data_IF_946361722362
#
_entry.id   IF_946361722362
#
_cell.length_a   1.000
_cell.length_b   1.000
_cell.length_c   1.000
_cell.angle_alpha   90.00
_cell.angle_beta   90.00
_cell.angle_gamma   90.00
#
_symmetry.space_group_name_H-M   'P 1'
#
loop_
_entity.id
_entity.type
_entity.pdbx_description
1 polymer ?
#
# COMPACT_ATOMS: atom_id res chain seq x y z
N UNK A 1 0.24 -11.81 -3.55
CA UNK A 1 -0.81 -10.79 -2.56
C UNK A 1 -1.00 -9.57 -2.66
N UNK A 2 -2.52 -9.43 -2.71
CA UNK A 2 -2.74 -7.58 -2.89
C UNK A 2 -2.89 -7.21 -1.26
N UNK A 3 -3.09 -5.45 -1.45
CA UNK A 3 -3.28 -4.99 -0.24
C UNK A 3 -5.15 -5.54 -0.01
N UNK A 4 -5.70 -5.97 0.72
CA UNK A 4 -7.09 -5.50 1.50
C UNK A 4 -7.63 -4.54 1.57
N UNK A 5 -8.67 -4.27 0.35
CA UNK A 5 -9.30 -2.81 0.68
C UNK A 5 -10.21 -2.92 1.98
N UNK A 6 -10.18 -1.70 2.31
CA UNK A 6 -11.00 -1.58 3.37
C UNK A 6 -12.58 -2.00 3.45
N UNK A 7 -12.80 -1.39 2.67
CA UNK A 7 -14.51 -1.73 2.35
C UNK A 7 -14.83 -3.43 2.31
N UNK A 8 -13.53 -4.36 2.05
CA UNK A 8 -13.29 -5.81 1.97
C UNK A 8 -13.72 -6.31 3.08
N UNK A 9 -12.63 -5.51 4.01
CA UNK A 9 -12.93 -6.43 5.67
C UNK A 9 -13.92 -5.48 6.54
N UNK A 10 -14.19 -4.39 5.53
CA UNK A 10 -15.89 -4.13 6.92
C UNK A 10 -16.92 -4.83 6.52
N UNK A 11 -17.21 -5.40 5.36
CA UNK A 11 -18.17 -5.79 4.47
C UNK A 11 -18.16 -7.30 4.70
N UNK A 12 -17.05 -7.93 5.21
CA UNK A 12 -16.92 -9.15 5.65
C UNK A 12 -17.36 -9.22 7.18
N UNK A 13 -16.59 -8.18 8.07
CA UNK A 13 -16.58 -8.18 9.15
C UNK A 13 -18.88 -8.27 9.33
N UNK A 14 -19.29 -7.19 8.42
CA UNK A 14 -20.88 -7.11 8.77
C UNK A 14 -21.48 -8.53 8.29
N UNK A 15 -20.85 -9.19 7.55
CA UNK A 15 -21.80 -10.30 7.06
C UNK A 15 -21.80 -11.49 8.30
N UNK A 16 -20.30 -11.45 8.79
CA UNK A 16 -19.92 -13.00 9.36
C UNK A 16 -19.81 -12.61 11.01
N UNK A 17 -19.28 -10.87 11.27
CA UNK A 17 -19.14 -10.86 12.98
C UNK A 17 -18.10 -10.99 13.15
N UNK A 18 -16.73 -11.20 12.23
CA UNK A 18 -15.62 -11.69 12.42
C UNK A 18 -14.97 -10.30 11.74
N UNK A 19 -13.75 -10.00 11.99
CA UNK A 19 -12.64 -9.44 11.56
C UNK A 19 -11.76 -10.78 10.91
N UNK A 20 -11.20 -9.79 9.12
CA UNK A 20 -10.29 -10.36 8.70
C UNK A 20 -8.93 -10.60 9.29
N UNK A 21 -8.48 -11.11 9.32
CA UNK A 21 -6.76 -11.48 9.89
C UNK A 21 -5.79 -10.97 8.42
N UNK A 22 -5.73 -9.89 8.48
CA UNK A 22 -4.91 -9.29 7.66
C UNK A 22 -3.36 -9.40 8.18
N UNK A 23 -2.63 -9.93 7.33
CA UNK A 23 -1.00 -9.88 7.17
C UNK A 23 -0.36 -9.89 5.81
N UNK A 24 0.89 -10.20 6.55
CA UNK A 24 2.20 -9.50 5.06
C UNK A 24 3.15 -10.58 5.19
N UNK A 25 3.33 -11.10 3.64
CA UNK A 25 4.23 -11.68 3.62
C UNK A 25 4.55 -12.04 2.41
N UNK A 26 5.74 -12.92 2.05
CA UNK A 26 6.36 -12.75 0.31
C UNK A 26 7.05 -14.34 0.15
N UNK A 27 7.28 -14.97 -0.67
CA UNK A 27 8.02 -16.32 -0.86
C UNK A 27 9.19 -16.15 0.00
N UNK A 28 9.91 -15.06 -0.22
CA UNK A 28 11.40 -14.31 0.71
C UNK A 28 11.25 -14.43 1.74
N UNK A 29 10.26 -14.12 2.70
CA UNK A 29 10.25 -13.85 4.07
C UNK A 29 9.02 -14.72 4.83
N UNK A 30 8.46 -15.74 4.34
CA UNK A 30 7.37 -16.53 4.58
C UNK A 30 6.32 -15.38 5.13
N UNK A 31 5.51 -15.61 6.18
CA UNK A 31 5.29 -14.63 6.60
C UNK A 31 5.88 -13.88 7.99
N UNK A 32 6.06 -12.38 7.84
CA UNK A 32 6.39 -11.44 8.32
C UNK A 32 5.74 -10.61 9.50
N UNK A 33 4.62 -9.86 9.28
CA UNK A 33 3.89 -8.91 9.50
C UNK A 33 2.38 -10.16 9.73
N UNK A 34 1.64 -9.93 11.13
CA UNK A 34 0.08 -10.23 11.17
C UNK A 34 -0.81 -9.27 12.18
N UNK A 35 -1.85 -9.14 11.46
CA UNK A 35 -2.40 -8.39 13.04
C UNK A 35 -2.84 -10.06 14.39
N UNK A 36 -3.04 -9.93 15.53
CA UNK A 36 -3.13 -10.48 16.24
C UNK A 36 -4.40 -11.34 16.17
N UNK A 37 -4.08 -12.67 16.29
CA UNK A 37 -5.01 -13.55 16.37
C UNK A 37 -6.11 -13.13 17.54
N UNK A 38 -5.88 -12.83 18.48
CA UNK A 38 -6.68 -12.36 19.45
C UNK A 38 -6.44 -10.71 19.86
N UNK A 39 -7.59 -9.62 20.48
CA UNK A 39 -7.52 -8.37 20.28
C UNK A 39 -7.36 -7.64 19.04
N UNK A 40 -7.21 -6.37 18.86
CA UNK A 40 -7.47 -5.72 18.09
C UNK A 40 -6.84 -5.52 16.53
N UNK A 41 -7.84 -5.95 15.27
CA UNK A 41 -7.75 -5.93 14.02
C UNK A 41 -7.77 -4.94 13.61
N UNK A 42 -7.06 -4.44 13.09
CA UNK A 42 -7.32 -2.88 12.17
C UNK A 42 -7.24 -2.98 10.67
N UNK A 43 -8.32 -2.85 9.91
CA UNK A 43 -8.43 -2.41 8.55
C UNK A 43 -7.55 -1.63 7.81
N UNK A 44 -6.73 -2.22 7.03
CA UNK A 44 -6.12 -1.63 5.81
C UNK A 44 -4.58 -1.66 6.60
N UNK A 45 -4.39 -2.73 7.94
CA UNK A 45 -2.86 -2.58 8.54
C UNK A 45 -2.64 -4.43 8.27
N UNK A 46 -1.21 -4.96 8.00
CA UNK A 46 -1.04 -5.81 8.33
C UNK A 46 -0.36 -5.96 10.02
N UNK A 47 -0.61 -5.41 10.48
CA UNK A 47 -0.39 -5.71 11.97
C UNK A 47 1.04 -5.38 12.59
N UNK A 48 1.71 -6.39 13.44
CA UNK A 48 3.27 -6.65 14.03
C UNK A 48 4.11 -7.93 13.73
N UNK A 49 5.18 -7.22 14.10
CA UNK A 49 5.81 -8.43 13.40
C UNK A 49 5.68 -9.70 14.09
N UNK A 50 5.91 -10.68 13.69
CA UNK A 50 5.57 -12.42 14.26
C UNK A 50 6.71 -12.62 14.70
N UNK A 51 6.58 -13.59 15.85
CA UNK A 51 7.80 -13.82 16.55
C UNK A 51 9.26 -14.15 15.90
N UNK A 52 10.53 -13.78 16.18
CA UNK A 52 11.55 -14.01 15.59
C UNK A 52 11.93 -13.15 14.23
N UNK A 53 10.81 -12.12 13.77
CA UNK A 53 11.05 -11.55 13.00
C UNK A 53 11.46 -9.81 13.10
N UNK A 54 12.54 -9.48 12.59
CA UNK A 54 12.94 -7.90 13.15
C UNK A 54 12.13 -7.30 11.60
N UNK A 55 11.81 -5.99 11.90
CA UNK A 55 11.54 -4.96 11.11
C UNK A 55 11.95 -3.98 11.08
N UNK A 56 12.33 -3.39 9.83
CA UNK A 56 12.71 -1.88 10.05
C UNK A 56 12.19 -1.13 8.47
N UNK A 57 12.52 0.11 9.18
CA UNK A 57 11.63 1.34 7.82
C UNK A 57 12.95 1.33 7.44
N UNK A 58 13.21 1.95 6.30
CA UNK A 58 14.45 2.58 5.97
C UNK A 58 14.36 3.54 5.61
N UNK A 59 14.63 5.18 5.23
CA UNK A 59 14.39 6.20 4.77
C UNK A 59 15.39 6.04 3.44
N UNK A 60 15.05 7.70 2.46
CA UNK A 60 16.20 7.82 1.23
C UNK A 60 17.55 8.35 2.01
N UNK A 61 18.07 8.21 3.12
CA UNK A 61 19.46 8.08 3.54
C UNK A 61 20.13 6.90 3.79
N UNK A 62 19.03 6.10 3.89
CA UNK A 62 19.29 4.69 4.74
C UNK A 62 19.54 4.55 5.82
N UNK A 63 18.54 5.55 6.27
CA UNK A 63 18.51 5.22 8.61
C UNK A 63 17.57 4.32 8.33
N UNK A 64 17.41 3.50 9.78
CA UNK A 64 16.32 2.83 10.44
C UNK A 64 15.38 4.02 10.88
N UNK A 65 13.90 3.84 10.44
CA UNK A 65 13.21 5.00 11.08
C UNK A 65 12.72 4.10 11.96
N UNK A 66 12.48 4.74 13.25
CA UNK A 66 11.87 4.34 14.57
C UNK A 66 10.45 5.00 14.67
N UNK A 67 10.33 6.75 14.11
CA UNK A 67 9.22 7.61 14.02
C UNK A 67 8.07 7.13 13.72
N UNK A 68 6.99 6.93 14.48
CA UNK A 68 5.47 6.85 13.94
C UNK A 68 5.16 7.78 12.98
N UNK A 69 4.38 7.45 11.78
CA UNK A 69 4.01 8.30 10.75
C UNK A 69 5.38 8.57 9.44
N UNK A 70 6.07 7.98 9.88
CA UNK A 70 7.19 7.99 8.19
C UNK A 70 7.66 6.91 8.37
N UNK A 71 7.04 7.16 6.94
CA UNK A 71 7.57 6.24 5.47
C UNK A 71 8.87 5.80 5.32
N UNK A 72 9.18 3.82 5.20
CA UNK A 72 10.14 3.96 4.57
C UNK A 72 10.40 2.41 3.99
N UNK A 73 11.47 2.06 3.23
CA UNK A 73 11.47 0.99 2.49
C UNK A 73 11.36 -0.49 3.61
N UNK A 74 10.44 -1.41 3.42
CA UNK A 74 10.05 -2.96 4.87
C UNK A 74 11.43 -3.40 4.65
N UNK A 75 12.51 -3.43 5.40
CA UNK A 75 13.46 -4.46 5.44
C UNK A 75 13.05 -5.42 6.64
N UNK A 76 13.52 -6.76 6.45
CA UNK A 76 12.78 -8.15 7.33
C UNK A 76 14.27 -8.67 7.39
N UNK A 77 14.27 -9.04 8.71
CA UNK A 77 15.55 -9.99 8.94
C UNK A 77 15.16 -11.27 10.10
N UNK A 78 15.13 -11.98 9.79
CA UNK A 78 14.87 -13.45 10.40
C UNK A 78 15.30 -14.56 10.22
N UNK A 79 14.91 -15.82 11.05
CA UNK A 79 14.57 -17.17 10.42
C UNK A 79 14.25 -17.81 9.45
N UNK A 80 12.72 -16.68 9.17
CA UNK A 80 12.20 -17.08 8.06
C UNK A 80 12.55 -16.71 6.75
N UNK A 81 13.86 -15.84 6.41
CA UNK A 81 13.98 -15.20 5.53
C UNK A 81 15.03 -16.44 4.44
N UNK A 82 14.73 -16.57 2.98
CA UNK A 82 15.27 -17.30 2.44
C UNK A 82 16.51 -17.09 2.18
N UNK A 83 17.50 -18.36 1.89
CA UNK A 83 18.67 -18.00 2.20
C UNK A 83 19.67 -17.38 0.34
N UNK A 84 18.63 -17.63 -0.45
CA UNK A 84 18.83 -17.52 -2.04
C UNK A 84 18.02 -18.00 -3.12
N UNK A 85 18.29 -16.56 -4.50
CA UNK A 85 17.88 -17.19 -5.53
C UNK A 85 18.31 -18.28 -6.34
N UNK A 86 17.48 -19.29 -6.40
CA UNK A 86 17.66 -20.52 -6.91
C UNK A 86 18.91 -20.27 -8.65
N UNK A 87 20.24 -20.65 -8.20
CA UNK A 87 21.09 -20.23 -9.75
C UNK A 87 21.27 -18.42 -10.01
N UNK A 88 21.05 -17.74 -8.95
CA UNK A 88 20.70 -16.26 -9.11
C UNK A 88 21.66 -15.89 -8.27
N UNK A 89 23.01 -15.85 -8.25
CA UNK A 89 23.85 -15.10 -7.00
C UNK A 89 23.83 -13.47 -6.62
N UNK A 90 23.58 -13.12 -8.12
CA UNK A 90 23.54 -11.64 -8.45
C UNK A 90 22.21 -11.24 -7.95
N UNK A 91 20.73 -11.70 -8.03
CA UNK A 91 19.57 -10.72 -7.49
C UNK A 91 20.02 -11.52 -6.31
N UNK A 92 20.50 -12.47 -5.48
CA UNK A 92 20.81 -12.81 -4.10
C UNK A 92 20.96 -11.64 -3.22
N UNK A 93 22.59 -11.32 -3.92
CA UNK A 93 23.09 -10.07 -3.79
C UNK A 93 23.05 -8.95 -3.65
N UNK A 94 22.09 -8.33 -4.54
CA UNK A 94 21.18 -6.85 -4.60
C UNK A 94 19.93 -7.46 -3.63
N UNK A 95 19.61 -8.38 -3.35
CA UNK A 95 18.56 -8.20 -2.36
C UNK A 95 18.71 -8.62 -0.86
N UNK A 96 20.34 -8.02 -0.51
CA UNK A 96 20.52 -7.84 1.17
C UNK A 96 21.15 -6.78 0.99
N UNK A 97 20.90 -6.00 2.05
CA UNK A 97 21.82 -4.81 2.46
C UNK A 97 22.06 -5.02 4.25
N UNK A 98 23.50 -5.47 4.76
CA UNK A 98 23.84 -5.49 5.67
C UNK A 98 23.19 -6.72 6.67
N UNK A 99 22.36 -8.24 5.66
CA UNK A 99 22.04 -8.73 6.25
C UNK A 99 20.47 -8.70 6.09
N UNK A 100 19.80 -8.04 5.77
CA UNK A 100 18.25 -7.14 6.08
C UNK A 100 18.22 -7.59 4.19
N UNK A 101 16.99 -8.44 4.19
CA UNK A 101 16.32 -8.49 2.89
C UNK A 101 15.34 -7.52 2.69
N UNK A 102 15.70 -6.62 1.47
CA UNK A 102 15.10 -5.22 0.56
C UNK A 102 13.78 -6.12 0.25
N UNK A 103 12.60 -5.76 0.54
CA UNK A 103 11.31 -6.04 0.28
C UNK A 103 10.91 -5.33 -0.92
N UNK A 104 11.57 -4.23 -1.27
CA UNK A 104 11.09 -3.04 -1.97
C UNK A 104 9.45 -2.48 -2.08
N UNK A 105 9.02 -3.21 -0.97
CA UNK A 105 7.63 -2.56 -0.64
C UNK A 105 7.82 -1.36 0.52
N UNK A 106 7.19 -0.15 0.88
CA UNK A 106 7.22 0.86 1.36
C UNK A 106 6.17 0.70 2.32
N UNK A 107 6.45 0.98 3.97
CA UNK A 107 5.46 0.94 4.52
C UNK A 107 5.06 2.12 5.59
N UNK A 108 4.64 2.32 6.48
CA UNK A 108 4.15 3.24 7.95
C UNK A 108 3.98 2.24 8.72
N UNK A 109 4.51 2.65 10.65
CA UNK A 109 4.38 2.67 11.38
C UNK A 109 3.34 3.36 12.06
N UNK A 110 1.96 3.12 12.16
CA UNK A 110 0.99 3.53 13.03
C UNK A 110 0.58 3.33 14.27
N UNK A 111 0.97 3.92 15.69
CA UNK A 111 0.38 3.47 16.86
C UNK A 111 0.52 1.88 16.90
N UNK A 112 1.59 1.60 16.45
CA UNK A 112 1.81 0.41 16.75
C UNK A 112 1.98 -1.03 15.86
N UNK A 113 1.19 -0.32 14.61
CA UNK A 113 0.88 -1.30 13.30
C UNK A 113 1.74 -1.24 12.11
N UNK A 114 2.05 -1.94 11.62
CA UNK A 114 2.35 -1.45 9.74
C UNK A 114 1.35 -1.67 8.97
N UNK A 115 1.31 -0.64 8.08
CA UNK A 115 0.64 -0.08 7.04
C UNK A 115 1.67 -0.55 6.20
N UNK A 116 1.17 -1.08 4.61
CA UNK A 116 1.62 -1.13 3.52
C UNK A 116 1.17 0.25 2.79
N UNK A 117 2.12 0.99 1.89
CA UNK A 117 1.94 1.97 0.69
C UNK A 117 1.72 1.82 -0.26
N UNK A 118 2.39 0.65 -0.82
CA UNK A 118 2.68 -0.39 -1.99
C UNK A 118 4.14 -0.39 -2.15
N UNK A 119 4.23 -0.53 -3.46
CA UNK A 119 5.66 -1.00 -4.46
C UNK A 119 6.63 0.58 -4.19
N UNK A 120 7.98 0.52 -4.09
CA UNK A 120 8.35 1.70 -4.49
C UNK A 120 8.11 1.89 -5.90
N UNK A 121 8.57 0.79 -6.80
CA UNK A 121 8.73 1.34 -8.11
C UNK A 121 7.62 1.29 -9.21
N UNK A 122 6.14 1.22 -8.31
CA UNK A 122 5.03 0.96 -8.97
C UNK A 122 4.01 2.09 -7.75
N UNK A 123 3.47 1.49 -6.98
CA UNK A 123 2.90 2.39 -6.42
C UNK A 123 2.59 3.38 -5.50
N UNK A 124 4.29 4.23 -5.60
CA UNK A 124 4.29 5.40 -4.88
C UNK A 124 4.71 6.68 -6.16
N UNK A 125 3.61 7.20 -5.97
CA UNK A 125 3.99 8.59 -6.85
C UNK A 125 4.29 9.66 -6.28
N UNK A 126 5.51 10.60 -7.10
CA UNK A 126 6.51 11.33 -6.56
C UNK A 126 5.88 12.87 -7.37
N UNK A 127 4.68 13.45 -6.62
CA UNK A 127 3.78 14.62 -6.68
C UNK A 127 4.43 15.56 -5.85
N UNK A 128 4.78 16.54 -6.68
CA UNK A 128 5.04 17.86 -5.84
C UNK A 128 6.64 17.81 -4.71
N UNK A 129 6.59 17.12 -4.56
CA UNK A 129 7.70 16.47 -3.68
C UNK A 129 7.08 16.04 -2.27
N UNK A 130 5.42 15.05 -2.66
CA UNK A 130 5.09 13.82 -2.16
C UNK A 130 5.04 13.01 -2.39
N UNK A 131 5.36 11.76 -1.63
CA UNK A 131 5.64 10.67 -1.76
C UNK A 131 3.74 10.02 -1.63
N UNK A 132 3.26 9.43 -2.71
CA UNK A 132 1.80 9.37 -2.16
C UNK A 132 1.81 8.31 -2.78
N UNK A 133 0.89 7.01 -1.96
CA UNK A 133 0.38 5.97 -2.15
C UNK A 133 -0.62 5.74 -3.02
N UNK A 134 -0.52 5.44 -4.36
CA UNK A 134 -1.41 4.70 -5.12
C UNK A 134 -2.69 3.83 -3.85
N UNK A 135 -2.30 2.68 -3.88
CA UNK A 135 -3.31 1.99 -3.02
C UNK A 135 -4.18 2.82 -1.67
N UNK A 136 -3.41 3.66 -1.27
CA UNK A 136 -4.78 4.63 0.13
C UNK A 136 -5.29 5.57 -0.93
N UNK A 137 -5.46 5.54 -2.01
CA UNK A 137 -5.68 6.64 -2.53
C UNK A 137 -6.69 5.84 -3.48
N UNK A 138 -6.87 4.64 -4.11
CA UNK A 138 -7.27 3.61 -4.48
C UNK A 138 -8.64 2.89 -3.50
N UNK A 139 -8.00 2.96 -2.51
CA UNK A 139 -9.08 1.97 -1.09
C UNK A 139 -10.20 3.44 -0.86
N UNK A 140 -9.63 4.51 -1.35
CA UNK A 140 -10.70 5.43 -0.64
C UNK A 140 -11.38 6.09 -1.97
N UNK A 141 -10.81 5.67 -3.23
CA UNK A 141 -11.94 5.86 -4.44
C UNK A 141 -13.44 4.90 -4.54
N UNK A 142 -12.57 3.90 -3.76
CA UNK A 142 -13.48 2.72 -3.79
C UNK A 142 -14.52 2.83 -2.91
N UNK A 143 -14.73 3.94 -2.23
CA UNK A 143 -15.61 4.41 -1.42
C UNK A 143 -17.07 4.65 -2.11
N UNK A 144 -16.31 5.28 -3.33
CA UNK A 144 -17.70 6.01 -4.16
C UNK A 144 -18.77 5.26 -4.48
N UNK A 145 -20.10 5.73 -4.57
CA UNK A 145 -20.80 4.80 -4.82
C UNK A 145 -20.97 4.31 -6.55
N UNK A 146 -20.66 4.79 -6.93
CA UNK A 146 -20.45 4.92 -9.00
C UNK A 146 -19.07 4.06 -8.99
N UNK A 147 -18.19 3.82 -8.48
CA UNK A 147 -17.17 3.03 -8.74
C UNK A 147 -16.86 1.72 -8.34
N UNK A 148 -16.77 0.61 -9.67
CA UNK A 148 -16.39 -0.75 -10.01
C UNK A 148 -14.89 -1.21 -8.92
N UNK A 149 -14.09 -1.08 -9.56
CA UNK A 149 -12.80 -1.11 -9.78
C UNK A 149 -11.72 0.16 -9.87
N UNK A 150 -11.07 0.79 -9.65
CA UNK A 150 -9.66 1.40 -9.95
C UNK A 150 -8.98 1.05 -9.83
N UNK A 151 -7.76 2.00 -10.95
CA UNK A 151 -6.20 1.97 -10.64
C UNK A 151 -5.88 3.57 -10.58
N UNK A 152 -5.06 3.60 -9.62
CA UNK A 152 -4.61 5.07 -9.56
C UNK A 152 -2.58 5.00 -9.98
N UNK A 153 -2.11 5.46 -10.32
CA UNK A 153 -0.67 6.27 -11.28
C UNK A 153 -0.76 7.36 -11.20
N UNK A 154 0.61 7.43 -11.26
CA UNK A 154 1.30 8.39 -11.46
C UNK A 154 1.44 8.64 -12.76
N UNK A 155 1.17 9.78 -13.60
CA UNK A 155 1.79 9.90 -14.81
C UNK A 155 2.18 12.01 -15.27
N UNK A 156 3.46 11.66 -15.76
CA UNK A 156 3.74 12.40 -15.95
C UNK A 156 3.44 13.88 -15.81
N UNK A 157 4.55 14.73 -15.17
CA UNK A 157 3.40 16.27 -15.05
C UNK A 157 4.51 17.32 -15.14
N UNK A 158 4.49 18.58 -15.69
CA UNK A 158 6.37 19.16 -16.16
C UNK A 158 6.00 20.18 -14.93
N UNK A 159 4.69 20.49 -13.62
CA UNK A 159 5.07 21.34 -12.69
C UNK A 159 5.31 20.43 -11.43
N UNK A 160 4.61 18.79 -11.56
CA UNK A 160 4.49 18.23 -10.27
C UNK A 160 5.30 17.29 -10.01
N UNK A 161 6.20 17.10 -11.39
CA UNK A 161 6.81 15.86 -11.75
C UNK A 161 5.85 14.84 -11.79
N UNK A 162 4.91 13.97 -11.39
CA UNK A 162 3.75 13.37 -11.62
C UNK A 162 2.77 14.10 -11.15
N UNK A 163 1.77 13.46 -11.78
CA UNK A 163 0.41 13.58 -11.37
C UNK A 163 -0.57 12.62 -11.29
N UNK A 164 -1.35 12.73 -10.16
CA UNK A 164 -2.20 11.34 -10.08
C UNK A 164 -3.33 11.67 -11.07
N UNK A 165 -3.36 10.21 -11.61
CA UNK A 165 -4.81 9.83 -12.57
C UNK A 165 -5.33 8.39 -11.77
N UNK A 166 -6.53 8.41 -12.12
CA UNK A 166 -7.34 7.49 -11.98
C UNK A 166 -7.96 7.15 -13.23
N UNK A 167 -7.79 5.46 -13.58
CA UNK A 167 -8.46 4.65 -14.28
C UNK A 167 -9.70 4.03 -13.28
N UNK A 168 -11.01 4.23 -14.05
CA UNK A 168 -12.31 3.80 -13.18
C UNK A 168 -13.19 2.97 -14.79
N UNK A 169 -13.32 1.92 -13.36
CA UNK A 169 -14.53 1.21 -14.14
C UNK A 169 -15.79 1.14 -13.41
N UNK A 170 -16.91 1.97 -13.91
CA UNK A 170 -17.89 2.10 -12.97
C UNK A 170 -18.65 1.13 -13.08
N UNK A 171 -20.03 1.05 -12.09
CA UNK A 171 -20.81 0.36 -12.18
C UNK A 171 -22.12 0.14 -12.57
N UNK A 172 -22.66 -0.72 -13.06
CA UNK A 172 -23.84 -0.94 -14.16
C UNK A 172 -24.44 0.54 -14.32
N UNK A 173 -24.82 1.48 -15.53
CA UNK A 173 -25.57 3.03 -14.78
C UNK A 173 -24.74 3.98 -14.25
N UNK A 174 -23.59 3.52 -13.91
CA UNK A 174 -23.34 4.89 -13.32
C UNK A 174 -22.72 6.02 -14.36
N UNK A 175 -22.76 7.12 -13.57
CA UNK A 175 -21.89 8.22 -14.87
C UNK A 175 -20.95 8.80 -13.48
N UNK A 176 -19.63 9.41 -13.90
CA UNK A 176 -19.01 10.00 -12.91
C UNK A 176 -17.90 10.76 -14.33
N UNK A 177 -17.89 12.23 -13.91
CA UNK A 177 -16.77 13.04 -14.50
C UNK A 177 -15.62 13.60 -13.38
N UNK A 178 -14.65 14.04 -14.03
CA UNK A 178 -13.56 14.46 -13.27
C UNK A 178 -13.71 15.38 -12.21
N UNK A 179 -14.95 16.78 -12.61
CA UNK A 179 -15.26 17.63 -11.31
C UNK A 179 -16.27 16.54 -10.14
N UNK A 180 -17.09 16.05 -10.58
CA UNK A 180 -17.38 15.10 -9.74
C UNK A 180 -16.66 14.28 -8.85
N UNK A 181 -15.59 13.64 -9.02
CA UNK A 181 -15.21 13.04 -8.70
C UNK A 181 -13.97 14.00 -7.79
N UNK A 182 -13.65 15.04 -8.35
CA UNK A 182 -13.01 15.97 -7.44
C UNK A 182 -13.90 16.16 -5.93
N UNK A 183 -15.08 16.89 -6.28
CA UNK A 183 -15.50 17.67 -5.44
C UNK A 183 -16.33 16.24 -4.54
N UNK A 184 -16.17 14.97 -4.55
CA UNK A 184 -16.60 14.17 -3.71
C UNK A 184 -15.28 13.99 -3.06
N UNK A 185 -14.13 14.06 -3.59
CA UNK A 185 -13.03 13.87 -2.87
C UNK A 185 -12.45 14.56 -2.14
N UNK A 186 -13.21 15.89 -1.84
CA UNK A 186 -13.16 17.21 -1.00
C UNK A 186 -13.07 16.56 0.02
N UNK A 187 -12.24 17.11 1.42
CA UNK A 187 -12.56 16.76 2.93
C UNK A 187 -12.57 15.80 3.11
N UNK A 188 -12.00 14.74 2.29
CA UNK A 188 -12.03 13.14 2.64
C UNK A 188 -10.68 12.26 1.77
N UNK A 189 -9.55 12.99 1.31
CA UNK A 189 -8.30 13.00 0.63
C UNK A 189 -7.82 14.61 0.56
N UNK A 190 -6.40 14.41 0.83
CA UNK A 190 -5.80 15.41 0.87
C UNK A 190 -5.45 15.93 -0.70
N UNK A 191 -5.84 17.76 -0.90
CA UNK A 191 -5.75 18.27 -2.08
C UNK A 191 -4.66 17.70 -3.13
N UNK A 192 -3.70 17.26 -2.92
CA UNK A 192 -2.27 17.03 -3.37
C UNK A 192 -2.66 15.30 -3.50
N UNK A 193 -3.32 14.30 -3.14
CA UNK A 193 -3.58 13.24 -3.38
C UNK A 193 -4.85 13.14 -4.35
N UNK A 194 -6.06 13.88 -4.33
CA UNK A 194 -7.21 14.05 -5.21
C UNK A 194 -6.46 13.68 -6.87
N UNK A 195 -7.34 13.07 -7.62
CA UNK A 195 -6.71 12.81 -9.09
C UNK A 195 -7.18 13.73 -9.79
N UNK A 196 -5.81 14.13 -10.46
CA UNK A 196 -5.92 15.72 -11.68
C UNK A 196 -6.65 14.85 -13.28
N UNK A 197 -6.75 13.79 -13.44
CA UNK A 197 -7.21 13.05 -14.57
C UNK A 197 -7.69 11.73 -14.06
N UNK A 198 -9.15 11.56 -14.87
CA UNK A 198 -9.82 10.27 -15.22
C UNK A 198 -9.53 9.41 -16.38
N UNK A 199 -9.56 8.28 -16.56
CA UNK A 199 -9.62 7.38 -17.19
C UNK A 199 -10.92 6.69 -17.09
N UNK A 200 -12.18 6.67 -17.93
CA UNK A 200 -13.04 5.64 -17.40
C UNK A 200 -12.85 4.61 -18.56
N UNK A 201 -13.24 3.50 -18.07
CA UNK A 201 -12.51 1.91 -18.84
C UNK A 201 -13.72 0.81 -18.73
N UNK A 202 -14.22 -0.27 -19.37
CA UNK A 202 -14.72 -1.26 -19.28
C UNK A 202 -14.21 -1.79 -18.60
N UNK A 203 -12.86 -2.33 -18.25
CA UNK A 203 -12.18 -3.17 -16.98
C UNK A 203 -11.13 -2.45 -17.28
N UNK A 204 -10.44 -3.19 -15.80
CA UNK A 204 -8.75 -2.79 -15.78
C UNK A 204 -7.87 -3.89 -16.04
#
# INVERSE_FOLDING_TARGET
SAACPVVVFDTWQQLTGQALLERYGMTEIGMALSNPYEGDRRAGYVGQPLPGVDVCLIDEAGNCVQEEGVSGEIRIKGQTVFLEYWENPEATAKSFVEGWFCTGDIGVLEAGYYRIMGRSSIDIIKSGGYKLSALEIENKLLDHPAIAEVAVLGIEDRTWGEAVAAVVVLKSGGELTLAALKDWCDGKLSAYKIPKKLLLQDSL
#
